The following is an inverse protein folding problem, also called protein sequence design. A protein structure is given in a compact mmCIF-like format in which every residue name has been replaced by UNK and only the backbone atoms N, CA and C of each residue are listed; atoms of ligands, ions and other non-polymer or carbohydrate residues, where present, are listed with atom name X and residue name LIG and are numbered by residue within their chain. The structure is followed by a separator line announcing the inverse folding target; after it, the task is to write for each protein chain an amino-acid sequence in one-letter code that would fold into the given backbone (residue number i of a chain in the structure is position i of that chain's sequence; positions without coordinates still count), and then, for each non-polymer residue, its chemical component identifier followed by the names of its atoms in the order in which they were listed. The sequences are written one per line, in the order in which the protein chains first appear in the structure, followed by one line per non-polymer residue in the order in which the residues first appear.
data_IF_360645172378
#
_entry.id   IF_360645172378
#
_cell.length_a   1.000
_cell.length_b   1.000
_cell.length_c   1.000
_cell.angle_alpha   90.00
_cell.angle_beta   90.00
_cell.angle_gamma   90.00
#
_symmetry.space_group_name_H-M   'P 1'
#
loop_
_entity.id
_entity.type
_entity.pdbx_description
1 polymer ?
#
# COMPACT_ATOMS: atom_id res chain seq x y z
N UNK A 1 -19.28 12.70 -6.49
CA UNK A 1 -18.25 12.32 -7.40
C UNK A 1 -18.37 12.03 -8.95
N UNK A 2 -17.43 12.75 -9.50
CA UNK A 2 -17.50 12.43 -10.91
C UNK A 2 -16.40 12.08 -11.40
N UNK A 3 -16.26 11.06 -12.49
CA UNK A 3 -15.01 10.27 -13.16
C UNK A 3 -14.24 11.56 -13.93
N UNK A 4 -13.02 11.62 -13.44
CA UNK A 4 -12.30 12.36 -13.86
C UNK A 4 -11.08 12.16 -14.98
N UNK A 5 -10.90 10.96 -15.56
CA UNK A 5 -9.79 10.50 -16.35
C UNK A 5 -10.03 10.57 -17.59
N UNK A 6 -9.24 11.10 -18.56
CA UNK A 6 -9.58 11.61 -20.28
C UNK A 6 -9.79 10.00 -20.64
N UNK A 7 -10.14 9.86 -21.90
CA UNK A 7 -10.41 9.06 -22.63
C UNK A 7 -9.61 8.76 -23.46
N UNK A 8 -9.29 7.72 -23.35
CA UNK A 8 -8.17 6.77 -24.07
C UNK A 8 -7.66 7.16 -25.25
N UNK A 9 -5.42 7.71 -25.32
CA UNK A 9 -4.85 7.10 -26.08
C UNK A 9 -3.45 7.17 -25.82
N UNK A 10 -3.17 5.92 -25.73
CA UNK A 10 -1.83 5.55 -25.12
C UNK A 10 -1.82 3.91 -25.20
N UNK A 11 -0.64 3.11 -25.58
CA UNK A 11 -1.04 2.22 -25.44
C UNK A 11 -2.19 1.16 -24.05
N UNK A 12 -3.17 0.81 -24.52
CA UNK A 12 -4.02 0.22 -23.42
C UNK A 12 -3.53 -0.92 -22.40
N UNK A 13 -3.08 0.12 -21.33
CA UNK A 13 -2.91 -1.05 -20.12
C UNK A 13 -3.69 -1.78 -19.46
N UNK A 14 -3.42 -2.98 -19.08
CA UNK A 14 -4.46 -4.08 -18.92
C UNK A 14 -5.19 -3.37 -17.73
N UNK A 15 -4.28 -2.69 -16.59
CA UNK A 15 -5.08 -1.90 -15.23
C UNK A 15 -5.20 -0.92 -15.72
N UNK A 16 -6.59 -0.64 -15.33
CA UNK A 16 -7.30 1.19 -15.30
C UNK A 16 -7.67 1.19 -14.03
N UNK A 17 -7.11 2.47 -13.34
CA UNK A 17 -7.54 2.96 -11.93
C UNK A 17 -8.67 3.95 -12.41
N UNK A 18 -9.43 3.77 -12.37
CA UNK A 18 -10.61 4.82 -12.47
C UNK A 18 -10.90 6.34 -11.59
N UNK A 19 -10.34 7.46 -11.79
CA UNK A 19 -10.16 8.61 -10.64
C UNK A 19 -11.73 8.66 -10.76
N UNK A 20 -12.30 9.40 -9.22
CA UNK A 20 -13.79 10.30 -9.34
C UNK A 20 -13.60 10.98 -8.32
N UNK A 21 -13.85 12.60 -8.79
CA UNK A 21 -13.31 13.66 -8.19
C UNK A 21 -14.52 14.33 -7.00
N UNK A 22 -14.40 14.94 -6.26
CA UNK A 22 -14.94 15.64 -5.65
C UNK A 22 -15.04 16.76 -6.47
N UNK A 23 -16.71 17.80 -6.09
CA UNK A 23 -16.50 18.93 -7.02
C UNK A 23 -15.62 20.40 -6.39
N UNK A 24 -15.22 19.47 -5.00
CA UNK A 24 -13.73 20.48 -4.52
C UNK A 24 -12.50 20.62 -5.12
N UNK A 25 -11.91 19.09 -5.93
CA UNK A 25 -11.24 19.36 -6.35
C UNK A 25 -11.02 19.68 -8.22
N UNK A 26 -12.13 20.04 -8.60
CA UNK A 26 -12.44 20.58 -9.99
C UNK A 26 -12.13 22.30 -9.37
N UNK A 27 -11.82 22.38 -8.56
CA UNK A 27 -11.53 24.09 -8.37
C UNK A 27 -9.61 23.86 -8.33
N UNK A 28 -8.99 22.55 -8.07
CA UNK A 28 -7.73 22.37 -8.58
C UNK A 28 -7.39 21.70 -9.47
N UNK A 29 -7.02 22.55 -10.63
CA UNK A 29 -6.82 21.93 -11.76
C UNK A 29 -5.58 21.22 -12.09
N UNK A 30 -4.17 21.61 -11.19
CA UNK A 30 -3.23 20.99 -11.20
C UNK A 30 -2.76 19.58 -10.12
N UNK A 31 -3.77 20.23 -9.14
CA UNK A 31 -3.69 19.03 -8.25
C UNK A 31 -4.70 17.58 -8.83
N UNK A 32 -5.52 17.85 -9.94
CA UNK A 32 -6.32 17.12 -10.86
C UNK A 32 -5.58 16.37 -11.54
N UNK A 33 -4.85 17.12 -12.66
CA UNK A 33 -3.60 16.70 -13.19
C UNK A 33 -2.42 15.87 -12.71
N UNK A 34 -2.49 16.13 -11.49
CA UNK A 34 -1.19 14.90 -10.96
C UNK A 34 -1.70 14.33 -10.58
N UNK A 35 -3.18 13.80 -10.05
CA UNK A 35 -3.81 12.56 -9.94
C UNK A 35 -3.87 11.97 -11.15
N UNK A 36 -3.85 12.10 -11.96
CA UNK A 36 -3.99 11.56 -13.16
C UNK A 36 -2.33 11.15 -13.81
N UNK A 37 -1.77 11.88 -13.32
CA UNK A 37 -0.33 11.53 -14.14
C UNK A 37 0.00 10.30 -13.13
N UNK A 38 -0.17 10.59 -11.48
CA UNK A 38 0.33 9.36 -10.57
C UNK A 38 -0.17 8.09 -10.87
N UNK A 39 -1.95 7.98 -11.31
CA UNK A 39 -2.47 6.62 -11.82
C UNK A 39 -2.25 6.46 -13.12
N UNK A 40 -1.32 7.17 -14.00
CA UNK A 40 -1.35 6.50 -15.01
C UNK A 40 0.46 5.54 -14.75
N UNK A 41 1.12 6.64 -14.11
CA UNK A 41 2.31 5.27 -13.84
C UNK A 41 2.09 4.49 -13.23
N UNK A 42 0.97 3.98 -12.27
CA UNK A 42 0.94 2.58 -11.68
C UNK A 42 0.36 2.06 -13.12
N UNK A 43 -0.72 2.08 -13.74
CA UNK A 43 -1.07 1.09 -14.85
C UNK A 43 -0.22 0.99 -15.98
N UNK A 44 0.73 1.36 -16.28
CA UNK A 44 1.70 1.05 -16.74
C UNK A 44 2.74 -0.56 -16.16
N UNK A 45 2.63 -0.27 -14.65
CA UNK A 45 3.56 -0.94 -13.96
C UNK A 45 2.59 -1.99 -13.72
N UNK A 46 1.27 -2.33 -13.70
CA UNK A 46 0.20 -3.53 -13.42
C UNK A 46 0.01 -3.93 -14.10
N UNK A 47 0.35 -5.63 -14.42
CA UNK A 47 -0.09 -6.23 -15.76
C UNK A 47 -1.56 -7.12 -15.81
N UNK A 48 -2.05 -7.08 -14.72
CA UNK A 48 -3.53 -7.53 -14.25
C UNK A 48 -4.89 -6.75 -15.30
N UNK A 49 -5.81 -7.38 -15.70
CA UNK A 49 -6.59 -7.21 -16.81
C UNK A 49 -7.41 -6.43 -15.27
N UNK A 50 -7.70 -5.39 -14.94
CA UNK A 50 -8.77 -4.94 -13.72
C UNK A 50 -9.23 -3.51 -14.00
N UNK A 51 -10.23 -3.05 -12.89
CA UNK A 51 -11.01 -2.05 -13.32
C UNK A 51 -10.77 -1.62 -11.97
N UNK A 52 -9.78 -0.39 -11.06
CA UNK A 52 -9.88 -0.19 -9.81
C UNK A 52 -10.53 1.46 -9.37
N UNK A 53 -11.16 1.62 -8.66
CA UNK A 53 -12.24 2.96 -8.70
C UNK A 53 -11.74 3.50 -7.48
N UNK A 54 -10.66 4.84 -7.41
CA UNK A 54 -10.15 5.24 -6.28
C UNK A 54 -10.66 7.10 -6.53
N UNK A 55 -11.51 7.19 -5.33
CA UNK A 55 -12.60 8.54 -4.91
C UNK A 55 -11.29 9.29 -4.42
N UNK A 56 -11.13 10.56 -5.31
CA UNK A 56 -9.72 12.05 -5.08
C UNK A 56 -10.58 12.94 -4.36
N UNK A 57 -9.94 13.80 -3.57
CA UNK A 57 -10.07 14.97 -3.12
C UNK A 57 -8.59 15.75 -2.68
N UNK A 58 -8.87 17.13 -2.89
CA UNK A 58 -8.03 18.01 -2.41
C UNK A 58 -9.08 19.67 -1.44
N UNK A 59 -8.56 19.52 -0.55
CA UNK A 59 -8.91 20.56 0.58
C UNK A 59 -8.37 20.61 1.96
N UNK A 60 -9.02 21.29 2.42
CA UNK A 60 -8.72 21.87 4.09
C UNK A 60 -9.13 20.28 4.76
N UNK A 61 -9.59 19.41 4.59
CA UNK A 61 -10.38 18.30 4.86
C UNK A 61 -10.46 17.07 4.07
N UNK A 62 -10.39 15.99 4.56
CA UNK A 62 -10.66 14.42 3.87
C UNK A 62 -11.52 13.92 4.10
N UNK A 63 -12.44 14.45 2.84
CA UNK A 63 -13.96 13.68 2.56
C UNK A 63 -14.75 14.20 3.84
N UNK A 64 -14.43 15.33 4.20
CA UNK A 64 -15.29 16.37 5.06
C UNK A 64 -14.97 15.97 6.67
N UNK A 65 -14.15 15.15 6.78
CA UNK A 65 -13.37 14.88 8.13
C UNK A 65 -12.54 15.96 8.08
N UNK A 66 -11.55 15.52 9.63
CA UNK A 66 -10.37 16.96 9.45
C UNK A 66 -9.18 15.81 9.49
N UNK A 67 -8.38 16.07 8.93
CA UNK A 67 -6.90 15.53 8.57
C UNK A 67 -6.46 15.10 10.04
N UNK A 68 -5.39 14.20 10.26
CA UNK A 68 -4.48 13.64 11.22
C UNK A 68 -3.46 15.32 11.32
N UNK A 69 -3.17 15.48 12.42
CA UNK A 69 -2.31 16.29 13.02
C UNK A 69 -0.99 16.12 11.74
N UNK A 70 0.07 17.13 11.18
CA UNK A 70 0.96 17.10 10.43
C UNK A 70 0.84 16.03 8.78
N UNK A 71 -1.07 15.64 8.43
CA UNK A 71 -0.54 15.05 7.14
C UNK A 71 -1.22 15.41 6.09
N UNK A 72 -0.34 15.12 4.97
CA UNK A 72 0.15 15.75 3.83
C UNK A 72 -1.21 15.58 2.54
N UNK A 73 -1.27 13.87 2.49
CA UNK A 73 -1.85 12.93 2.17
C UNK A 73 -2.50 11.74 3.01
N UNK A 74 -3.80 11.39 2.90
CA UNK A 74 -4.26 10.47 3.36
C UNK A 74 -4.97 8.97 2.74
N UNK A 75 -4.67 8.17 2.65
CA UNK A 75 -5.27 7.14 1.87
C UNK A 75 -6.56 6.43 3.34
N UNK A 76 -7.30 6.02 2.98
CA UNK A 76 -8.92 5.25 3.04
C UNK A 76 -8.76 3.96 2.20
N UNK A 77 -8.43 2.88 2.60
CA UNK A 77 -8.78 1.83 1.65
C UNK A 77 -9.74 0.74 2.12
N UNK A 78 -10.97 0.35 1.41
CA UNK A 78 -11.81 -0.38 1.74
C UNK A 78 -11.22 -1.91 1.46
N UNK A 79 -11.17 -2.50 2.48
CA UNK A 79 -10.68 -4.06 3.18
C UNK A 79 -11.55 -4.66 3.19
N UNK A 80 -11.50 -6.17 2.96
CA UNK A 80 -12.57 -7.52 3.51
C UNK A 80 -11.85 -8.65 3.93
N UNK A 81 -11.89 -9.03 4.87
CA UNK A 81 -11.37 -9.97 5.07
C UNK A 81 -11.96 -11.22 4.66
N UNK A 82 -10.63 -12.56 4.18
CA UNK A 82 -10.73 -13.63 3.39
C UNK A 82 -9.72 -14.74 3.94
N UNK A 83 -10.05 -15.88 3.64
CA UNK A 83 -9.53 -17.03 4.24
C UNK A 83 -8.03 -17.09 3.12
N UNK A 84 -7.00 -17.32 4.19
CA UNK A 84 -5.53 -17.28 3.55
C UNK A 84 -6.00 -18.33 2.80
N UNK A 85 -6.32 -19.96 2.45
CA UNK A 85 -6.20 -20.43 1.43
C UNK A 85 -6.86 -19.56 0.16
N UNK A 86 -7.85 -18.93 0.00
CA UNK A 86 -8.41 -18.48 -1.52
C UNK A 86 -7.44 -17.60 -1.26
N UNK A 87 -6.45 -16.70 -0.54
CA UNK A 87 -5.96 -15.88 -1.33
C UNK A 87 -4.61 -16.80 -1.68
N UNK A 88 -3.83 -17.80 -0.90
CA UNK A 88 -3.42 -17.99 -1.63
C UNK A 88 -3.69 -18.73 -2.77
N UNK A 89 -4.82 -19.35 -3.33
CA UNK A 89 -5.15 -20.14 -4.18
C UNK A 89 -5.42 -19.14 -5.36
N UNK A 90 -5.79 -17.93 -5.33
CA UNK A 90 -5.32 -16.56 -6.58
C UNK A 90 -4.44 -16.22 -6.42
N UNK A 91 -3.35 -15.97 -5.69
CA UNK A 91 -2.01 -15.68 -5.97
C UNK A 91 -1.40 -16.60 -7.10
N UNK A 92 -1.40 -18.23 -6.41
CA UNK A 92 -0.75 -19.58 -7.56
C UNK A 92 -1.63 -18.94 -9.03
N UNK A 93 -3.01 -18.88 -9.34
CA UNK A 93 -3.66 -18.90 -10.45
C UNK A 93 -3.51 -17.80 -11.34
N UNK A 94 -2.60 -16.11 -10.46
CA UNK A 94 -2.83 -15.00 -11.56
C UNK A 94 -1.19 -14.45 -11.27
N UNK A 95 -0.22 -15.88 -10.89
CA UNK A 95 1.46 -15.27 -11.17
C UNK A 95 1.65 -15.03 -12.54
N UNK A 96 2.31 -14.29 -12.44
CA UNK A 96 2.66 -13.04 -13.74
C UNK A 96 3.65 -13.72 -14.45
N UNK A 97 4.61 -14.51 -13.75
CA UNK A 97 5.45 -15.64 -14.63
C UNK A 97 6.06 -16.52 -13.66
N UNK A 98 7.34 -17.75 -13.93
CA UNK A 98 7.33 -18.61 -13.51
C UNK A 98 8.02 -18.80 -12.14
N UNK A 99 9.04 -17.39 -11.91
CA UNK A 99 9.72 -16.97 -10.50
C UNK A 99 8.32 -16.49 -9.51
N UNK A 100 7.48 -16.09 -9.97
CA UNK A 100 6.68 -15.45 -9.29
C UNK A 100 5.28 -16.73 -8.28
N UNK A 101 5.43 -17.57 -9.61
CA UNK A 101 4.44 -19.10 -9.63
C UNK A 101 5.39 -19.94 -8.68
N UNK A 102 6.87 -19.94 -9.00
CA UNK A 102 7.77 -20.31 -7.58
C UNK A 102 7.35 -20.03 -6.51
N UNK A 103 7.55 -18.83 -6.00
CA UNK A 103 7.83 -18.12 -4.83
C UNK A 103 6.39 -18.02 -4.68
N UNK A 104 5.16 -18.14 -5.06
CA UNK A 104 3.70 -18.25 -4.40
C UNK A 104 3.54 -20.09 -3.78
N UNK A 105 4.17 -20.77 -4.77
CA UNK A 105 4.10 -22.22 -4.07
C UNK A 105 4.78 -22.98 -3.16
N UNK A 106 5.99 -21.64 -3.01
CA UNK A 106 6.62 -21.77 -1.30
C UNK A 106 5.95 -21.16 -0.23
N UNK A 107 4.44 -20.47 -0.51
CA UNK A 107 4.05 -19.97 0.55
C UNK A 107 3.04 -21.31 1.69
N UNK A 108 3.19 -20.96 2.85
CA UNK A 108 2.81 -21.37 3.61
C UNK A 108 1.50 -22.89 3.36
N UNK A 109 1.23 -24.07 3.54
CA UNK A 109 0.63 -24.39 3.94
C UNK A 109 -0.61 -23.87 4.96
N UNK A 110 -2.08 -23.41 5.23
CA UNK A 110 -2.74 -22.99 5.99
C UNK A 110 -2.83 -23.83 7.49
N UNK A 111 -2.55 -23.24 8.88
CA UNK A 111 -2.27 -21.36 8.82
C UNK A 111 -0.79 -21.16 8.43
N UNK A 112 -0.91 -19.21 8.39
CA UNK A 112 0.47 -18.80 8.28
C UNK A 112 1.07 -18.37 9.91
N UNK A 113 2.18 -19.13 9.79
CA UNK A 113 2.76 -18.71 11.12
C UNK A 113 3.59 -17.27 11.15
N UNK A 114 3.42 -17.04 12.57
CA UNK A 114 3.90 -15.54 13.04
C UNK A 114 5.11 -15.51 13.72
N UNK A 115 5.20 -14.26 14.20
CA UNK A 115 6.34 -14.12 15.12
C UNK A 115 5.42 -13.31 16.89
N UNK A 116 4.40 -13.36 16.25
CA UNK A 116 3.05 -13.40 17.56
C UNK A 116 3.47 -14.27 18.73
N UNK A 117 3.42 -13.97 19.99
CA UNK A 117 4.23 -14.55 21.40
C UNK A 117 2.96 -15.23 21.85
N UNK A 118 1.69 -14.89 21.59
CA UNK A 118 0.24 -15.82 22.02
C UNK A 118 0.32 -16.84 21.35
N UNK A 119 0.70 -18.08 21.69
CA UNK A 119 0.73 -19.18 20.56
C UNK A 119 -0.44 -19.51 20.31
N UNK A 120 -1.58 -19.41 20.62
CA UNK A 120 -3.03 -19.45 20.38
C UNK A 120 -3.85 -18.13 19.06
N UNK A 121 -2.68 -17.41 18.77
CA UNK A 121 -2.71 -16.22 18.03
C UNK A 121 -1.86 -16.34 16.77
N UNK A 122 -1.16 -16.99 17.02
CA UNK A 122 0.38 -16.84 16.53
C UNK A 122 0.48 -17.72 14.65
N UNK A 123 -0.84 -18.63 14.46
CA UNK A 123 -1.06 -18.97 13.24
C UNK A 123 -2.65 -18.53 12.85
N UNK A 124 -2.45 -17.98 11.91
CA UNK A 124 -2.91 -16.95 11.42
C UNK A 124 -3.72 -17.60 9.81
N UNK A 125 -4.65 -17.96 9.95
CA UNK A 125 -5.95 -18.14 8.66
C UNK A 125 -6.17 -17.71 7.58
N UNK A 126 -6.30 -15.82 8.44
CA UNK A 126 -7.07 -14.99 7.73
C UNK A 126 -6.22 -13.94 6.99
N UNK A 127 -6.43 -13.26 5.87
CA UNK A 127 -5.78 -12.19 5.37
C UNK A 127 -6.97 -11.07 5.27
N UNK A 128 -6.82 -9.88 5.71
CA UNK A 128 -7.16 -8.41 5.43
C UNK A 128 -6.67 -7.84 4.03
N UNK A 129 -7.58 -8.25 3.12
CA UNK A 129 -7.23 -7.26 1.45
C UNK A 129 -7.74 -5.89 1.77
N UNK A 130 -6.64 -5.55 0.46
CA UNK A 130 -7.98 -4.06 -0.37
C UNK A 130 -8.46 -4.98 -1.22
N UNK A 131 -9.63 -4.37 -1.30
CA UNK A 131 -10.48 -4.68 -2.42
C UNK A 131 -10.06 -4.30 -3.95
N UNK A 132 -8.91 -3.83 -4.15
CA UNK A 132 -8.24 -3.63 -5.11
C UNK A 132 -7.14 -4.53 -5.60
N UNK A 133 -6.52 -5.45 -4.15
CA UNK A 133 -6.13 -6.20 -4.54
C UNK A 133 -7.05 -7.79 -4.94
N UNK A 134 -7.97 -7.82 -3.74
CA UNK A 134 -9.07 -8.86 -4.09
C UNK A 134 -9.34 -9.06 -5.43
N UNK A 135 -9.16 -8.09 -6.38
CA UNK A 135 -9.82 -8.17 -7.33
C UNK A 135 -8.53 -8.49 -8.91
N UNK A 136 -7.53 -7.87 -8.49
CA UNK A 136 -6.48 -8.78 -9.71
C UNK A 136 -6.33 -10.30 -9.26
N UNK A 137 -6.25 -10.61 -7.52
CA UNK A 137 -6.62 -12.26 -7.52
C UNK A 137 -8.06 -13.19 -7.94
N UNK A 138 -9.00 -12.24 -8.60
CA UNK A 138 -10.29 -12.69 -8.86
C UNK A 138 -11.03 -13.56 -8.02
N UNK A 139 -10.77 -12.54 -6.64
CA UNK A 139 -11.88 -12.82 -5.32
C UNK A 139 -12.88 -12.06 -5.20
N UNK A 140 -12.98 -10.91 -5.57
CA UNK A 140 -13.20 -10.12 -5.57
C UNK A 140 -14.12 -9.27 -6.93
N UNK A 141 -15.43 -9.31 -7.48
CA UNK A 141 -16.18 -8.72 -8.04
C UNK A 141 -17.40 -7.81 -7.83
N UNK A 142 -17.45 -6.58 -7.01
CA UNK A 142 -18.19 -5.62 -6.64
C UNK A 142 -18.68 -5.30 -8.09
N UNK A 143 -20.25 -5.27 -8.24
CA UNK A 143 -20.99 -4.12 -8.94
C UNK A 143 -21.52 -2.72 -7.82
N UNK A 144 -21.49 -2.82 -6.84
CA UNK A 144 -21.97 -1.53 -5.71
C UNK A 144 -21.77 -0.08 -6.01
N UNK A 145 -20.72 -0.05 -7.07
CA UNK A 145 -20.38 1.54 -7.26
C UNK A 145 -19.33 1.96 -6.71
N UNK A 146 -19.13 1.38 -5.53
CA UNK A 146 -18.15 1.41 -3.84
C UNK A 146 -16.79 1.99 -4.95
N UNK A 147 -16.14 2.91 -4.24
CA UNK A 147 -14.43 3.00 -4.95
C UNK A 147 -13.77 1.67 -3.31
N UNK A 148 -12.49 1.72 -4.04
CA UNK A 148 -11.61 0.59 -3.83
C UNK A 148 -10.85 1.32 -2.59
N UNK A 149 -10.75 2.65 -2.70
CA UNK A 149 -10.16 3.61 -1.93
C UNK A 149 -10.71 5.03 -1.94
N UNK A 150 -10.20 5.88 -1.40
CA UNK A 150 -10.60 7.23 -0.77
C UNK A 150 -9.17 7.55 -0.62
N UNK A 151 -8.64 8.84 -1.47
CA UNK A 151 -7.87 9.87 -1.19
C UNK A 151 -7.78 11.19 -1.23
N UNK A 152 -7.39 11.72 -0.28
CA UNK A 152 -7.17 13.23 -0.12
C UNK A 152 -5.81 13.76 0.72
N UNK A 153 -5.79 15.06 -0.01
CA UNK A 153 -4.82 15.99 0.39
C UNK A 153 -5.07 17.20 0.65
N UNK A 154 -4.28 17.33 1.91
CA UNK A 154 -4.70 18.47 2.68
C UNK A 154 -4.12 20.05 1.96
N UNK A 155 -5.02 20.69 1.37
CA UNK A 155 -4.46 22.02 0.62
C UNK A 155 -4.11 23.17 1.52
N UNK A 156 -3.74 23.00 3.20
CA UNK A 156 -3.39 24.02 4.09
C UNK A 156 -1.61 23.64 3.69
N UNK A 157 -0.81 22.44 3.19
CA UNK A 157 0.30 22.48 2.48
C UNK A 157 0.48 22.99 1.38
N UNK A 158 1.70 23.58 1.25
CA UNK A 158 2.48 24.14 0.10
C UNK A 158 3.17 22.82 -0.72
N UNK A 159 2.53 22.76 -2.01
CA UNK A 159 2.69 22.00 -2.76
C UNK A 159 2.94 22.47 -4.27
N UNK A 160 4.27 21.71 -4.93
CA UNK A 160 4.58 21.30 -6.07
C UNK A 160 3.90 20.39 -6.75
N UNK A 161 3.02 21.33 -7.80
CA UNK A 161 2.77 20.02 -8.75
C UNK A 161 3.34 19.59 -10.28
N UNK A 162 4.57 20.37 -10.24
CA UNK A 162 5.20 20.02 -12.02
C UNK A 162 6.58 19.49 -11.12
N UNK A 163 6.87 18.41 -10.98
CA UNK A 163 8.08 18.05 -10.84
C UNK A 163 9.51 18.18 -11.84
N UNK A 164 8.87 18.73 -13.10
CA UNK A 164 9.51 18.71 -14.30
C UNK A 164 10.90 19.90 -14.23
N UNK A 165 10.65 20.81 -13.42
CA UNK A 165 11.43 21.79 -13.39
C UNK A 165 12.31 21.94 -12.02
N UNK A 166 12.38 20.42 -11.41
CA UNK A 166 12.58 20.51 -9.61
C UNK A 166 11.70 20.59 -9.27
N UNK A 167 11.36 20.75 -7.37
CA UNK A 167 11.06 21.04 -6.70
C UNK A 167 11.65 22.18 -6.15
N UNK A 168 10.33 23.05 -5.79
CA UNK A 168 10.77 24.73 -4.93
C UNK A 168 10.85 24.03 -3.22
N UNK A 169 12.02 24.78 -2.83
CA UNK A 169 12.56 24.18 -1.98
C UNK A 169 11.92 24.77 -0.23
N UNK A 170 10.62 24.84 -0.61
CA UNK A 170 9.51 25.53 0.11
C UNK A 170 8.24 24.53 0.05
N UNK A 171 8.40 23.77 -0.83
CA UNK A 171 7.26 23.19 -1.49
C UNK A 171 7.43 21.25 -1.25
N UNK A 172 6.40 20.72 -1.44
CA UNK A 172 6.36 19.33 -1.32
C UNK A 172 5.86 18.74 -2.55
N UNK A 173 6.60 17.51 -3.04
CA UNK A 173 6.47 16.99 -4.23
C UNK A 173 5.33 16.31 -4.04
N UNK A 174 3.94 17.03 -5.12
CA UNK A 174 2.32 16.92 -4.70
C UNK A 174 3.01 15.23 -5.67
N UNK A 175 3.18 15.16 -6.73
CA UNK A 175 3.48 14.33 -7.54
C UNK A 175 4.03 12.73 -6.92
N UNK A 176 5.36 13.10 -6.52
CA UNK A 176 5.51 11.66 -5.52
C UNK A 176 4.67 11.60 -4.34
N UNK A 177 4.03 12.56 -3.41
CA UNK A 177 3.10 11.83 -2.36
C UNK A 177 1.58 11.38 -3.60
N UNK A 178 1.17 11.94 -4.16
CA UNK A 178 0.16 11.20 -5.01
C UNK A 178 0.67 10.02 -5.43
N UNK A 179 1.67 9.54 -5.95
CA UNK A 179 1.97 8.22 -6.30
C UNK A 179 2.07 7.20 -4.99
N UNK A 180 2.85 7.68 -3.53
CA UNK A 180 2.53 7.36 -2.87
C UNK A 180 1.29 6.75 -2.27
N UNK A 181 0.08 7.68 -2.12
CA UNK A 181 -1.01 6.97 -1.54
C UNK A 181 -1.34 6.21 -2.80
N UNK A 182 -1.73 6.37 -4.07
CA UNK A 182 -1.85 5.37 -4.71
C UNK A 182 -1.37 3.90 -4.32
N UNK A 183 -0.27 3.84 -4.07
CA UNK A 183 0.57 2.34 -3.39
C UNK A 183 -0.11 2.33 -2.07
N UNK A 184 -0.76 2.83 -1.19
CA UNK A 184 -1.39 2.27 -0.22
C UNK A 184 -3.29 1.92 -1.24
N UNK A 185 -3.39 2.64 -1.71
CA UNK A 185 -4.34 1.67 -2.36
C UNK A 185 -4.76 0.77 -2.73
N UNK A 186 -3.71 0.45 -3.76
CA UNK A 186 -3.16 -1.09 -4.39
C UNK A 186 -2.46 -1.49 -3.14
N UNK A 187 -2.34 -1.85 -2.12
CA UNK A 187 -1.95 -2.87 -1.40
C UNK A 187 -1.08 -2.80 -0.46
N UNK A 188 0.30 -1.43 -0.63
CA UNK A 188 0.93 -1.17 0.64
C UNK A 188 0.55 -0.89 1.54
N UNK A 189 -0.14 -2.06 2.58
CA UNK A 189 -0.80 -1.82 4.06
C UNK A 189 -0.05 -3.00 4.68
N UNK A 190 -0.01 -3.05 5.99
CA UNK A 190 0.12 -3.81 7.00
C UNK A 190 -0.35 -4.11 7.99
N UNK A 191 -0.45 -5.33 8.51
CA UNK A 191 -1.21 -5.72 10.17
C UNK A 191 -0.32 -5.56 10.73
N UNK A 192 1.15 -5.08 10.64
CA UNK A 192 2.02 -5.45 11.92
C UNK A 192 1.97 -4.52 13.10
N UNK A 193 1.98 -4.78 14.02
CA UNK A 193 1.85 -3.73 15.13
C UNK A 193 0.03 -4.48 15.40
N UNK A 194 -0.43 -4.29 14.55
CA UNK A 194 -1.81 -4.42 15.39
C UNK A 194 -2.77 -5.26 16.21
N UNK A 195 -1.90 -6.25 16.47
CA UNK A 195 -2.27 -7.37 17.64
C UNK A 195 -1.04 -6.73 19.00
N UNK A 196 -0.72 -5.75 18.68
CA UNK A 196 0.37 -5.35 19.96
C UNK A 196 -0.51 -4.65 21.30
N UNK A 197 -1.68 -3.78 20.36
CA UNK A 197 -2.35 -2.44 21.20
C UNK A 197 -4.06 -3.27 21.85
N UNK A 198 -4.07 -4.64 20.92
CA UNK A 198 -5.59 -4.97 21.25
C UNK A 198 -5.64 -6.76 21.06
N UNK A 199 -5.74 -7.48 22.39
CA UNK A 199 -6.05 -9.10 22.02
C UNK A 199 -7.69 -8.79 21.73
N UNK A 200 -8.68 -7.88 21.14
CA UNK A 200 -10.22 -8.18 20.84
C UNK A 200 -10.05 -8.50 19.29
N UNK A 201 -9.18 -7.94 18.53
CA UNK A 201 -8.34 -7.64 17.16
C UNK A 201 -8.60 -9.43 16.29
N UNK A 202 -9.17 -9.45 15.49
CA UNK A 202 -9.42 -10.41 14.65
C UNK A 202 -7.42 -10.95 14.60
N UNK A 203 -6.91 -11.87 14.78
CA UNK A 203 -5.33 -12.05 13.78
C UNK A 203 -5.91 -12.02 12.54
N UNK A 204 -5.15 -11.24 11.60
CA UNK A 204 -5.15 -11.70 10.31
C UNK A 204 -3.36 -10.82 9.77
N UNK A 205 -3.57 -11.44 8.71
CA UNK A 205 -2.08 -10.61 7.83
C UNK A 205 -2.88 -9.70 6.64
N UNK A 206 -2.08 -8.64 6.70
CA UNK A 206 -2.24 -8.09 4.97
C UNK A 206 -1.54 -9.05 3.75
N UNK A 207 -2.15 -8.55 2.79
CA UNK A 207 -1.32 -9.46 1.98
C UNK A 207 0.22 -9.56 1.89
N UNK A 208 0.38 -7.98 2.07
CA UNK A 208 1.89 -7.62 1.74
C UNK A 208 2.55 -8.28 2.91
N UNK A 209 1.90 -8.50 4.20
CA UNK A 209 2.56 -8.92 5.07
C UNK A 209 3.37 -10.67 4.97
N UNK A 210 2.50 -11.28 4.20
CA UNK A 210 3.00 -12.39 3.61
C UNK A 210 4.26 -12.54 2.71
N UNK A 211 4.78 -11.79 2.89
CA UNK A 211 6.45 -11.30 2.42
C UNK A 211 7.46 -10.14 3.48
N UNK A 212 6.90 -10.23 5.05
CA UNK A 212 7.27 -9.74 5.73
C UNK A 212 7.97 -10.87 6.75
N UNK A 213 9.26 -10.21 7.07
CA UNK A 213 9.95 -11.24 7.59
C UNK A 213 11.16 -10.99 8.89
N UNK A 214 11.60 -11.76 9.51
CA UNK A 214 12.66 -10.86 10.21
C UNK A 214 13.79 -10.97 9.71
N UNK A 215 15.04 -11.00 9.61
CA UNK A 215 16.71 -11.03 8.63
C UNK A 215 16.53 -12.58 8.67
N UNK A 216 17.49 -12.76 7.29
CA UNK A 216 18.25 -13.97 7.32
C UNK A 216 16.98 -15.30 6.27
N UNK A 217 15.60 -14.50 5.99
CA UNK A 217 15.30 -15.24 5.60
C UNK A 217 15.64 -15.88 3.50
N UNK A 218 15.55 -16.89 3.39
CA UNK A 218 15.88 -17.35 2.18
C UNK A 218 14.45 -18.14 1.72
N UNK A 219 15.08 -18.46 0.48
CA UNK A 219 13.81 -19.47 -0.10
C UNK A 219 13.80 -20.98 0.27
N UNK A 220 14.76 -21.17 0.80
CA UNK A 220 14.71 -22.50 1.17
C UNK A 220 14.19 -22.60 2.60
N UNK A 221 13.97 -21.03 3.32
CA UNK A 221 13.45 -21.44 4.49
C UNK A 221 11.94 -20.36 4.63
N UNK A 222 11.83 -20.22 3.27
CA UNK A 222 10.18 -19.29 3.35
C UNK A 222 9.03 -19.96 3.44
N UNK A 223 8.61 -21.07 3.87
CA UNK A 223 7.60 -21.62 3.75
C UNK A 223 7.48 -21.94 5.12
N UNK A 224 8.90 -21.89 5.86
CA UNK A 224 8.22 -22.51 7.68
C UNK A 224 8.77 -21.19 8.10
N UNK A 225 9.12 -20.35 7.65
CA UNK A 225 9.84 -18.92 8.35
C UNK A 225 8.03 -18.69 9.28
N UNK A 226 8.16 -17.67 10.39
CA UNK A 226 7.32 -16.91 11.02
C UNK A 226 7.32 -15.41 9.55
N UNK A 227 5.73 -15.18 9.60
CA UNK A 227 5.69 -13.79 9.25
C UNK A 227 6.03 -12.94 10.16
N UNK A 228 6.41 -11.63 10.10
CA UNK A 228 6.89 -10.43 11.43
C UNK A 228 5.29 -9.73 11.45
N UNK A 229 4.79 -9.98 12.09
CA UNK A 229 3.49 -9.60 12.77
C UNK A 229 3.66 -8.21 13.56
N UNK A 230 4.62 -8.46 14.99
CA UNK A 230 4.17 -7.81 15.85
C UNK A 230 5.43 -6.74 15.60
N UNK A 231 5.59 -5.79 16.43
CA UNK A 231 6.27 -4.33 16.24
C UNK A 231 7.85 -4.57 16.82
N UNK A 232 8.58 -3.52 16.04
CA UNK A 232 9.61 -3.78 16.61
C UNK A 232 10.95 -4.51 15.72
N UNK A 233 11.95 -4.27 16.19
CA UNK A 233 13.50 -4.79 16.29
C UNK A 233 13.99 -4.87 14.33
N UNK A 234 14.49 -5.52 13.92
CA UNK A 234 14.94 -5.71 12.30
C UNK A 234 13.52 -6.66 11.36
N UNK A 235 12.86 -5.72 10.30
CA UNK A 235 12.20 -6.52 9.07
C UNK A 235 12.14 -6.15 8.03
N UNK A 236 12.34 -7.01 7.25
CA UNK A 236 12.33 -7.13 5.80
C UNK A 236 11.04 -7.52 4.65
N UNK A 237 10.65 -7.23 3.86
CA UNK A 237 10.32 -7.48 2.81
C UNK A 237 10.97 -8.54 1.91
N UNK A 238 10.32 -9.76 1.28
CA UNK A 238 11.42 -10.53 0.47
C UNK A 238 10.75 -11.41 0.05
N UNK A 239 10.92 -11.45 -1.52
CA UNK A 239 10.08 -12.16 -2.44
C UNK A 239 11.16 -12.95 -3.65
N UNK A 240 12.57 -13.97 -2.86
CA UNK A 240 13.76 -14.65 -3.36
C UNK A 240 14.70 -13.54 -4.00
N UNK A 241 14.68 -12.29 -4.20
CA UNK A 241 15.35 -11.49 -4.11
C UNK A 241 16.42 -10.75 -2.98
N UNK A 242 17.34 -10.11 -3.04
CA UNK A 242 17.58 -8.84 -2.15
C UNK A 242 16.41 -8.04 -1.26
N UNK A 243 16.95 -9.20 -0.08
CA UNK A 243 15.72 -8.25 0.72
C UNK A 243 15.47 -6.79 1.23
N UNK A 244 14.67 -6.19 0.85
CA UNK A 244 14.29 -4.85 1.22
C UNK A 244 14.05 -3.96 2.53
N UNK A 245 14.56 -3.32 3.41
CA UNK A 245 14.43 -2.87 4.62
C UNK A 245 12.71 -2.43 4.92
N UNK A 246 11.96 -2.58 5.97
CA UNK A 246 11.05 -1.96 6.55
C UNK A 246 10.60 -1.25 7.35
N UNK A 247 9.73 -0.04 7.83
CA UNK A 247 9.46 0.74 8.96
C UNK A 247 8.48 -0.53 9.80
N UNK A 248 8.99 -0.65 11.15
CA UNK A 248 8.78 -1.03 12.75
C UNK A 248 8.09 -0.94 13.39
N UNK A 249 7.49 0.40 13.27
CA UNK A 249 6.18 0.52 14.08
C UNK A 249 6.20 1.20 15.34
N UNK A 250 5.62 1.69 16.62
CA UNK A 250 5.80 2.38 17.60
C UNK A 250 7.41 2.12 18.24
N UNK A 251 8.11 3.24 18.19
CA UNK A 251 9.22 3.34 19.11
C UNK A 251 8.89 2.86 21.01
N UNK A 252 7.31 2.95 21.53
CA UNK A 252 7.47 2.22 22.79
C UNK A 252 7.70 0.25 22.85
N UNK A 253 7.62 0.18 21.01
CA UNK A 253 7.46 -1.43 21.37
C UNK A 253 8.74 -1.54 20.97
N UNK A 254 9.86 -1.22 20.34
CA UNK A 254 11.16 -0.84 20.26
C UNK A 254 11.00 -0.96 19.07
N UNK A 255 10.06 -0.16 18.08
CA UNK A 255 10.07 0.15 16.52
C UNK A 255 10.72 1.52 16.16
N UNK A 256 10.96 1.48 14.50
CA UNK A 256 11.53 3.22 14.29
C UNK A 256 10.61 3.95 14.35
N UNK A 257 9.49 3.88 14.69
CA UNK A 257 8.08 5.36 14.85
C UNK A 257 7.74 5.63 13.75
N UNK A 258 7.99 4.49 12.59
CA UNK A 258 7.69 4.74 11.38
C UNK A 258 6.80 3.50 11.06
N UNK A 259 4.94 4.58 10.37
CA UNK A 259 3.92 3.67 10.00
C UNK A 259 4.54 1.97 9.52
N UNK A 260 3.80 0.97 9.78
CA UNK A 260 4.39 -0.53 9.54
C UNK A 260 4.27 -0.47 7.48
N UNK A 261 3.66 -0.22 6.97
CA UNK A 261 3.19 -0.13 5.69
C UNK A 261 4.30 0.74 4.85
N UNK A 262 5.11 0.76 5.42
CA UNK A 262 6.00 1.49 4.70
C UNK A 262 7.46 1.12 4.26
N UNK A 263 8.47 1.16 3.62
CA UNK A 263 9.75 0.85 2.66
C UNK A 263 10.30 1.32 4.63
N UNK A 264 11.76 1.35 5.16
CA UNK A 264 12.98 1.98 6.05
C UNK A 264 12.83 3.40 5.64
N UNK A 265 12.39 4.08 6.31
CA UNK A 265 13.13 5.62 5.91
C UNK A 265 14.65 5.77 6.02
N UNK A 266 14.64 6.80 5.02
CA UNK A 266 16.07 7.02 4.25
C UNK A 266 16.54 8.48 5.28
N UNK A 267 15.73 8.85 6.09
CA UNK A 267 16.18 9.70 6.82
C UNK A 267 17.16 8.81 7.95
N UNK A 268 16.27 7.60 8.38
CA UNK A 268 16.84 6.72 9.57
C UNK A 268 18.31 5.87 9.48
N UNK A 269 18.13 5.37 7.62
CA UNK A 269 19.33 4.25 7.04
C UNK A 269 20.06 5.23 5.68
N UNK A 270 19.85 6.09 5.57
CA UNK A 270 20.60 6.63 4.53
C UNK A 270 20.44 6.25 3.41
N UNK A 271 19.84 5.61 2.98
CA UNK A 271 19.03 5.00 1.96
C UNK A 271 18.03 4.86 1.38
N UNK A 272 17.28 5.45 0.27
CA UNK A 272 16.12 5.32 -0.31
C UNK A 272 15.81 4.20 -1.35
N UNK A 273 14.89 3.42 -0.49
CA UNK A 273 14.54 1.97 -1.08
C UNK A 273 13.63 2.49 -2.27
N UNK A 274 12.70 3.27 -1.98
CA UNK A 274 11.44 3.92 -3.26
C UNK A 274 10.72 5.13 -2.92
N UNK A 275 9.26 5.02 -3.25
CA UNK A 275 8.17 5.97 -2.78
C UNK A 275 7.10 5.93 -1.96
N UNK A 276 7.00 3.91 -1.37
CA UNK A 276 6.59 3.91 -0.27
C UNK A 276 7.56 4.33 1.10
N UNK A 277 9.05 4.81 1.33
CA UNK A 277 9.30 6.03 2.39
C UNK A 277 8.49 6.91 3.33
N UNK A 278 8.56 6.69 4.21
CA UNK A 278 7.59 7.15 5.54
C UNK A 278 7.62 8.97 5.13
N UNK A 279 8.55 9.35 4.87
CA UNK A 279 9.07 10.70 5.05
C UNK A 279 9.62 11.55 3.14
N UNK A 280 8.78 12.70 3.02
CA UNK A 280 9.66 13.15 2.12
C UNK A 280 9.35 14.68 2.50
N UNK A 281 11.16 15.37 2.19
CA UNK A 281 11.44 17.09 2.67
C UNK A 281 10.97 17.88 1.51
N UNK A 282 10.83 19.25 2.32
CA UNK A 282 10.45 20.50 0.92
C UNK A 282 11.76 20.21 -0.19
N UNK A 283 11.47 20.38 -1.10
CA UNK A 283 12.30 20.69 -2.18
C UNK A 283 13.00 19.31 -2.50
N UNK A 284 12.65 18.43 -1.81
CA UNK A 284 13.21 16.94 -2.53
C UNK A 284 11.94 16.42 -3.66
N UNK A 285 12.36 14.90 -4.04
CA UNK A 285 11.78 14.54 -5.38
C UNK A 285 11.98 12.99 -4.80
#
# INVERSE_FOLDING_TARGET
MYQINHLENETQAKTKIVLRGTAQLEKFPQAKEAFLKAAARWEVLINNDVTITIDVDFGTTFFGATFGNNTLGATASRRLLYDYDLVRAGLLTTAANEEEANLYNLLPITPVPTDIKDKRRNQIPMIEANTAVLRTLGLFNSSSGLADATIGFNSNFAFDFDPSNGIDVNSIDFDGVAVHEIGHALGFTSRTGFLDFSIAQLPALSTWDLFRFRPDVTLSTFSTASRTLSTGGEQRFFIGGTPLALSTGSTTLGGDGRQTSHWKDDLLEGNLIGVMDPTLSRGQR
#
